data_IF_117486743956
#
_entry.id   IF_117486743956
#
_cell.length_a   1.000
_cell.length_b   1.000
_cell.length_c   1.000
_cell.angle_alpha   90.00
_cell.angle_beta   90.00
_cell.angle_gamma   90.00
#
_symmetry.space_group_name_H-M   'P 1'
#
loop_
_entity.id
_entity.type
_entity.pdbx_description
1 polymer ?
#
# COMPACT_ATOMS: atom_id res chain seq x y z
N UNK A 1 16.81 -5.33 67.27
CA UNK A 1 16.90 -5.88 65.42
C UNK A 1 18.31 -5.00 65.17
N UNK A 2 18.91 -5.78 64.58
CA UNK A 2 20.49 -5.72 64.09
C UNK A 2 20.27 -5.02 62.68
N UNK A 3 20.55 -3.75 61.58
CA UNK A 3 22.15 -3.26 61.18
C UNK A 3 21.97 -2.05 60.40
N UNK A 4 22.92 -1.60 59.94
CA UNK A 4 23.52 -0.36 60.31
C UNK A 4 23.84 0.99 59.33
N UNK A 5 24.46 1.79 59.34
CA UNK A 5 25.27 2.68 59.30
C UNK A 5 25.13 3.07 57.28
N UNK A 6 25.25 4.35 56.95
CA UNK A 6 26.14 4.99 56.73
C UNK A 6 25.48 6.11 56.00
N UNK A 7 26.56 7.33 55.99
CA UNK A 7 25.84 8.90 55.45
C UNK A 7 26.75 8.91 54.06
N UNK A 8 26.82 10.01 53.61
CA UNK A 8 26.53 10.70 52.03
C UNK A 8 27.49 11.05 51.90
N UNK A 9 27.53 11.38 50.15
CA UNK A 9 28.75 11.59 49.61
C UNK A 9 28.20 12.52 48.46
N UNK A 10 28.16 13.81 48.08
CA UNK A 10 27.87 15.23 47.03
C UNK A 10 28.12 14.72 45.43
N UNK A 11 27.51 15.19 44.79
CA UNK A 11 27.43 15.94 43.80
C UNK A 11 28.98 15.19 42.69
N UNK A 12 28.88 15.20 41.47
CA UNK A 12 29.16 16.04 40.46
C UNK A 12 28.46 15.74 39.08
N UNK A 13 28.24 16.31 38.40
CA UNK A 13 27.89 17.03 36.52
C UNK A 13 26.66 16.47 36.41
N UNK A 14 25.88 17.27 36.13
CA UNK A 14 25.77 18.64 35.08
C UNK A 14 25.13 18.38 33.85
N UNK A 15 24.04 18.46 33.75
CA UNK A 15 24.09 19.66 33.30
C UNK A 15 23.30 18.87 31.38
N UNK A 16 22.02 18.90 30.99
CA UNK A 16 21.35 19.79 29.86
C UNK A 16 20.52 19.10 30.02
N UNK A 17 18.96 20.05 29.31
CA UNK A 17 17.51 20.50 30.20
C UNK A 17 16.71 18.94 29.38
N UNK A 18 15.49 19.61 30.32
CA UNK A 18 14.02 19.02 30.18
C UNK A 18 13.75 19.84 28.55
N UNK A 19 13.50 19.67 27.93
CA UNK A 19 13.10 20.37 26.79
C UNK A 19 11.39 19.50 26.41
N UNK A 20 10.81 20.21 27.14
CA UNK A 20 9.58 20.31 27.29
C UNK A 20 9.07 20.61 26.01
N UNK A 21 8.14 19.89 25.47
CA UNK A 21 6.60 19.88 24.12
C UNK A 21 7.21 20.30 22.88
N UNK A 22 7.25 20.00 21.95
CA UNK A 22 6.78 21.04 20.21
C UNK A 22 7.45 20.04 19.47
N UNK A 23 7.00 19.52 18.74
CA UNK A 23 7.16 19.07 17.21
C UNK A 23 8.52 17.93 17.22
N UNK A 24 8.60 16.65 17.19
CA UNK A 24 9.45 15.69 16.88
C UNK A 24 8.83 14.10 16.56
N UNK A 25 8.85 14.74 15.39
CA UNK A 25 8.14 13.17 14.47
C UNK A 25 8.96 13.51 13.32
N UNK A 26 10.22 12.91 13.88
CA UNK A 26 11.16 12.32 12.29
C UNK A 26 10.64 11.03 11.71
N UNK A 27 10.39 11.24 10.18
CA UNK A 27 9.35 10.86 9.84
C UNK A 27 10.22 9.41 9.07
N UNK A 28 11.64 9.24 8.84
CA UNK A 28 13.05 8.50 8.67
C UNK A 28 14.03 8.76 9.38
N UNK A 29 14.79 7.65 9.41
CA UNK A 29 16.05 7.42 9.13
C UNK A 29 17.37 7.31 8.33
N UNK A 30 18.21 7.72 7.39
CA UNK A 30 19.10 7.45 5.97
C UNK A 30 20.40 7.43 6.55
N UNK A 31 20.85 6.27 7.00
CA UNK A 31 22.51 6.29 7.21
C UNK A 31 22.62 6.81 9.00
N UNK A 32 21.47 7.01 9.32
CA UNK A 32 21.53 6.91 10.68
C UNK A 32 21.64 8.65 11.12
N UNK A 33 21.59 9.58 10.41
CA UNK A 33 20.70 10.97 10.42
C UNK A 33 19.19 10.77 9.86
N UNK A 34 18.67 11.66 11.57
CA UNK A 34 17.37 12.18 11.21
C UNK A 34 16.98 13.14 10.27
N UNK A 35 15.69 12.34 9.30
CA UNK A 35 15.25 13.48 8.49
C UNK A 35 14.28 13.74 8.75
N UNK A 36 14.02 15.87 8.90
CA UNK A 36 13.75 16.39 9.39
C UNK A 36 12.61 16.95 8.21
N UNK A 37 12.61 16.93 6.85
CA UNK A 37 11.84 17.30 5.58
C UNK A 37 12.11 16.31 4.46
N UNK A 38 11.01 15.68 3.90
CA UNK A 38 11.05 14.82 2.60
C UNK A 38 11.47 16.02 1.66
N UNK A 39 12.61 15.47 1.16
CA UNK A 39 13.00 16.23 -0.36
C UNK A 39 11.77 15.70 -1.36
N UNK A 40 12.00 16.47 -1.99
CA UNK A 40 10.96 16.73 -3.03
C UNK A 40 11.35 15.67 -4.58
N UNK A 41 12.55 15.39 -3.88
CA UNK A 41 13.00 14.66 -5.50
C UNK A 41 13.61 13.34 -4.26
N UNK A 42 13.21 12.28 -4.05
CA UNK A 42 14.04 11.16 -3.19
C UNK A 42 14.34 10.54 -4.40
N UNK A 43 15.55 10.60 -4.16
CA UNK A 43 16.75 9.86 -5.04
C UNK A 43 16.84 8.44 -4.65
N UNK A 44 15.97 7.67 -5.08
CA UNK A 44 16.34 6.08 -4.62
C UNK A 44 18.01 5.70 -5.65
N UNK A 45 19.09 5.06 -4.71
CA UNK A 45 20.35 4.53 -5.06
C UNK A 45 19.42 3.32 -5.99
N UNK A 46 20.68 2.99 -7.09
CA UNK A 46 20.76 1.49 -7.36
C UNK A 46 20.62 0.72 -6.78
N UNK A 47 21.15 0.35 -5.50
CA UNK A 47 21.15 -0.88 -4.45
C UNK A 47 19.74 -0.82 -4.00
N UNK A 48 18.99 0.51 -3.73
CA UNK A 48 17.83 0.30 -3.39
C UNK A 48 16.62 -0.45 -4.47
N UNK A 49 17.32 -0.28 -5.35
CA UNK A 49 16.42 -0.78 -6.62
C UNK A 49 16.49 -2.61 -6.76
N UNK A 50 17.13 -3.21 -6.37
CA UNK A 50 17.05 -4.22 -6.44
C UNK A 50 16.35 -4.92 -5.74
N UNK A 51 16.04 -4.25 -4.32
CA UNK A 51 14.87 -4.92 -3.27
C UNK A 51 13.58 -4.42 -4.01
N UNK A 52 13.32 -3.87 -5.16
CA UNK A 52 12.28 -3.03 -5.28
C UNK A 52 11.33 -4.06 -6.54
N UNK A 53 11.57 -5.16 -7.02
CA UNK A 53 10.76 -6.05 -7.81
C UNK A 53 10.04 -7.09 -7.30
N UNK A 54 10.17 -7.41 -6.03
CA UNK A 54 9.64 -7.78 -5.36
C UNK A 54 8.65 -7.06 -4.68
N UNK A 55 8.99 -6.23 -4.63
CA UNK A 55 7.47 -5.05 -4.86
C UNK A 55 6.61 -4.44 -6.03
N UNK A 56 6.75 -5.09 -6.73
CA UNK A 56 6.37 -4.35 -8.06
C UNK A 56 4.90 -5.28 -8.25
N UNK A 57 3.94 -5.34 -8.29
CA UNK A 57 2.62 -6.78 -8.84
C UNK A 57 2.56 -6.63 -9.93
N UNK A 58 3.70 -6.73 -11.22
CA UNK A 58 3.97 -6.71 -11.98
C UNK A 58 4.44 -5.61 -13.66
N UNK A 59 4.35 -6.04 -14.48
CA UNK A 59 4.94 -4.88 -15.57
C UNK A 59 4.23 -3.53 -15.94
N UNK A 60 2.54 -3.83 -15.53
CA UNK A 60 2.03 -2.78 -15.67
C UNK A 60 2.27 -1.59 -14.15
N UNK A 61 2.48 -2.34 -13.23
CA UNK A 61 2.78 -1.60 -12.15
C UNK A 61 3.97 -0.47 -12.53
N UNK A 62 5.50 -1.19 -13.05
CA UNK A 62 6.64 -0.79 -12.96
C UNK A 62 6.23 0.42 -14.32
N UNK A 63 5.63 -0.28 -15.29
CA UNK A 63 5.32 1.35 -16.34
C UNK A 63 4.83 2.30 -15.42
N UNK A 64 3.52 2.30 -14.70
CA UNK A 64 2.63 3.33 -14.08
C UNK A 64 3.90 4.03 -12.99
N UNK A 65 4.31 3.49 -12.63
CA UNK A 65 5.90 3.99 -11.50
C UNK A 65 6.65 4.69 -12.66
N UNK A 66 7.21 4.18 -13.45
CA UNK A 66 8.19 4.99 -14.40
C UNK A 66 7.20 6.26 -15.20
N UNK A 67 6.05 6.35 -15.39
CA UNK A 67 5.44 7.24 -16.12
C UNK A 67 5.11 8.64 -14.98
N UNK A 68 4.98 8.00 -13.70
CA UNK A 68 4.81 8.96 -12.53
C UNK A 68 5.42 9.40 -12.38
N UNK A 69 6.92 8.86 -12.50
CA UNK A 69 8.46 9.04 -11.84
C UNK A 69 9.20 10.67 -12.92
N UNK A 70 8.73 10.58 -14.25
CA UNK A 70 8.79 11.16 -15.03
C UNK A 70 7.74 12.69 -15.43
N UNK A 71 6.74 12.65 -14.57
CA UNK A 71 5.47 13.57 -14.44
C UNK A 71 4.72 13.39 -16.00
N UNK A 72 5.34 12.16 -16.30
CA UNK A 72 4.25 11.60 -18.36
C UNK A 72 2.68 11.44 -17.85
N UNK A 73 1.95 12.24 -18.83
CA UNK A 73 0.67 12.04 -18.73
C UNK A 73 0.72 10.57 -18.92
N UNK A 74 -0.56 9.88 -18.90
CA UNK A 74 -0.79 8.23 -18.75
C UNK A 74 -1.56 8.71 -20.52
N UNK A 75 -2.33 9.48 -20.81
CA UNK A 75 -3.38 9.37 -21.99
C UNK A 75 -2.18 9.97 -23.45
N UNK A 76 -0.89 10.65 -23.25
CA UNK A 76 -0.02 10.80 -23.96
C UNK A 76 1.46 10.51 -23.70
N UNK A 77 1.61 9.12 -23.31
CA UNK A 77 2.70 8.20 -23.12
C UNK A 77 4.32 8.90 -24.23
N UNK A 78 5.17 9.45 -24.02
CA UNK A 78 6.46 9.44 -24.81
C UNK A 78 7.54 8.01 -25.10
N UNK A 79 6.61 7.36 -26.04
CA UNK A 79 6.81 5.35 -25.96
C UNK A 79 8.36 5.48 -26.10
N UNK A 80 8.95 6.65 -26.72
CA UNK A 80 10.53 6.45 -26.72
C UNK A 80 11.12 6.47 -25.68
N UNK A 81 10.79 6.86 -24.72
CA UNK A 81 11.14 7.30 -23.71
C UNK A 81 10.90 6.11 -22.55
N UNK A 82 10.12 6.00 -22.12
CA UNK A 82 9.24 5.21 -21.45
C UNK A 82 10.06 3.91 -21.98
N UNK A 83 9.82 3.18 -23.34
CA UNK A 83 10.53 2.19 -23.46
C UNK A 83 12.47 1.70 -23.43
N UNK A 84 12.76 3.28 -23.34
CA UNK A 84 14.50 2.88 -23.13
C UNK A 84 14.44 2.89 -21.62
N UNK A 85 13.76 3.49 -20.66
CA UNK A 85 13.79 3.38 -19.46
C UNK A 85 13.13 1.94 -18.58
N UNK A 86 12.00 1.32 -19.21
CA UNK A 86 11.83 0.40 -18.79
C UNK A 86 12.70 -1.13 -19.46
N UNK A 87 13.28 -1.32 -21.03
CA UNK A 87 14.73 -1.77 -20.87
C UNK A 87 15.55 -1.89 -20.23
N UNK A 88 16.24 -0.65 -19.84
CA UNK A 88 17.52 -0.33 -19.03
C UNK A 88 17.07 -1.02 -17.53
N UNK A 89 15.69 -0.77 -17.02
CA UNK A 89 15.64 -1.27 -16.04
C UNK A 89 15.47 -2.97 -15.93
N UNK A 90 14.88 -3.40 -16.80
CA UNK A 90 15.06 -5.20 -17.07
C UNK A 90 16.48 -5.71 -17.35
N UNK A 91 17.33 -4.74 -17.56
CA UNK A 91 18.97 -5.45 -18.24
C UNK A 91 19.53 -5.07 -16.97
N UNK A 92 19.00 -4.14 -15.64
CA UNK A 92 19.72 -4.46 -14.30
C UNK A 92 19.48 -5.75 -13.71
N UNK A 93 18.26 -6.00 -14.10
CA UNK A 93 17.84 -7.07 -13.20
C UNK A 93 17.92 -8.79 -13.57
N UNK A 94 18.18 -8.40 -14.73
CA UNK A 94 18.64 -9.96 -15.65
C UNK A 94 20.05 -10.43 -15.15
N UNK A 95 20.53 -9.99 -14.48
CA UNK A 95 21.80 -10.01 -13.90
C UNK A 95 21.62 -10.98 -12.22
N UNK A 96 20.40 -11.04 -12.09
CA UNK A 96 20.48 -11.09 -10.48
C UNK A 96 19.35 -12.19 -10.67
N UNK A 97 18.03 -12.10 -11.26
CA UNK A 97 16.90 -13.15 -11.37
C UNK A 97 16.31 -12.95 -12.77
N UNK A 98 16.75 -14.64 -13.50
CA UNK A 98 15.88 -14.60 -14.82
C UNK A 98 14.91 -15.37 -14.41
N UNK A 99 14.23 -16.13 -13.43
CA UNK A 99 12.74 -16.53 -13.13
C UNK A 99 12.00 -15.99 -13.49
N UNK A 100 11.74 -14.24 -12.87
CA UNK A 100 10.89 -13.47 -12.72
C UNK A 100 10.67 -12.62 -13.81
N UNK A 101 11.70 -12.76 -15.22
CA UNK A 101 11.18 -11.62 -16.15
C UNK A 101 10.81 -11.84 -17.56
N UNK A 102 9.98 -13.15 -16.91
CA UNK A 102 9.06 -13.89 -18.07
C UNK A 102 8.22 -13.04 -18.80
N UNK A 103 7.12 -12.67 -17.96
CA UNK A 103 5.79 -11.83 -17.84
C UNK A 103 6.58 -10.27 -18.46
N UNK A 104 7.75 -10.00 -17.82
CA UNK A 104 8.62 -8.57 -18.18
C UNK A 104 9.11 -8.34 -19.47
N UNK A 105 9.46 -9.25 -20.35
CA UNK A 105 10.47 -9.57 -21.23
C UNK A 105 9.21 -9.78 -22.11
N UNK A 106 7.55 -10.02 -22.54
CA UNK A 106 6.39 -10.06 -22.98
C UNK A 106 6.20 -8.57 -22.87
N UNK A 107 6.16 -7.72 -21.91
CA UNK A 107 5.65 -6.39 -21.90
C UNK A 107 6.96 -5.02 -22.63
N UNK A 108 7.90 -5.96 -22.90
CA UNK A 108 9.32 -5.08 -23.04
C UNK A 108 9.13 -5.45 -24.92
N UNK A 109 8.74 -6.47 -25.29
CA UNK A 109 8.79 -7.10 -26.82
C UNK A 109 7.01 -5.66 -27.47
N UNK A 110 6.33 -5.75 -26.63
CA UNK A 110 5.16 -5.23 -26.30
C UNK A 110 5.85 -3.62 -26.69
N UNK A 111 6.31 -2.95 -26.06
CA UNK A 111 6.79 -1.46 -25.92
C UNK A 111 7.64 -1.56 -27.36
N UNK A 112 7.88 -2.59 -27.50
CA UNK A 112 9.24 -2.09 -28.83
C UNK A 112 8.35 -2.29 -29.98
N UNK A 113 7.62 -3.11 -30.30
CA UNK A 113 6.55 -3.16 -31.74
C UNK A 113 5.61 -2.11 -31.55
N UNK A 114 5.32 -1.35 -30.15
CA UNK A 114 4.62 0.14 -30.22
C UNK A 114 5.22 0.80 -30.90
N UNK A 115 6.45 1.11 -30.13
CA UNK A 115 7.66 1.87 -30.96
C UNK A 115 7.58 2.00 -32.43
N UNK A 116 8.15 0.84 -32.66
CA UNK A 116 8.50 0.87 -34.02
C UNK A 116 7.24 0.85 -34.91
N UNK A 117 6.05 0.82 -34.45
CA UNK A 117 5.22 1.37 -35.19
C UNK A 117 4.87 2.26 -35.42
N UNK A 118 5.03 3.30 -34.59
CA UNK A 118 4.93 4.73 -34.03
C UNK A 118 5.95 5.55 -35.01
N UNK A 119 7.54 4.97 -35.03
CA UNK A 119 8.07 5.45 -35.85
C UNK A 119 7.78 5.09 -37.45
N UNK A 120 7.54 4.21 -37.97
CA UNK A 120 7.26 4.12 -39.60
C UNK A 120 6.18 4.60 -40.00
N UNK A 121 6.73 5.29 -41.04
CA UNK A 121 5.78 5.98 -42.09
C UNK A 121 4.44 5.43 -42.03
N UNK A 122 3.14 5.98 -41.75
CA UNK A 122 1.96 5.70 -42.04
C UNK A 122 1.75 5.20 -43.31
N UNK A 123 1.55 4.24 -44.02
CA UNK A 123 0.96 4.59 -45.19
C UNK A 123 -0.09 5.50 -45.38
N UNK A 124 -0.45 6.56 -46.62
CA UNK A 124 -1.67 7.09 -46.65
C UNK A 124 -2.65 6.08 -46.88
N UNK A 125 -4.07 6.11 -45.93
CA UNK A 125 -4.52 5.42 -46.14
C UNK A 125 -5.42 5.62 -47.56
N UNK A 126 -5.50 4.22 -48.39
CA UNK A 126 -6.81 4.45 -49.32
C UNK A 126 -8.28 4.73 -48.98
N UNK A 127 -8.19 4.34 -47.77
CA UNK A 127 -9.64 4.28 -47.08
C UNK A 127 -9.85 5.29 -46.16
N UNK A 128 -10.81 6.14 -46.04
CA UNK A 128 -11.41 7.30 -44.65
C UNK A 128 -11.59 6.53 -43.05
N UNK A 129 -10.60 5.45 -42.91
CA UNK A 129 -10.49 4.61 -41.42
C UNK A 129 -9.42 5.72 -41.06
N UNK A 130 -10.05 6.36 -39.77
CA UNK A 130 -8.90 6.56 -38.50
C UNK A 130 -7.65 5.41 -38.18
N UNK A 131 -6.57 5.96 -38.33
CA UNK A 131 -5.69 4.86 -38.11
C UNK A 131 -5.95 5.11 -36.32
N UNK A 132 -6.31 3.85 -35.81
CA UNK A 132 -5.89 3.47 -35.05
C UNK A 132 -4.67 3.73 -33.74
N UNK A 133 -4.82 4.53 -32.72
CA UNK A 133 -3.18 4.59 -31.93
C UNK A 133 -2.26 3.90 -31.58
N UNK A 134 -1.64 3.00 -32.06
CA UNK A 134 -0.97 1.84 -31.62
C UNK A 134 -0.69 1.72 -29.92
N UNK A 135 -0.71 2.84 -29.39
CA UNK A 135 -0.75 2.62 -28.19
C UNK A 135 -2.04 2.61 -27.30
N UNK A 136 -2.79 2.42 -27.98
CA UNK A 136 -4.15 2.82 -27.31
C UNK A 136 -4.72 1.57 -26.15
N UNK A 137 -4.63 0.76 -27.00
CA UNK A 137 -4.72 -0.61 -25.87
C UNK A 137 -3.93 -0.88 -25.07
N UNK A 138 -2.69 0.05 -24.66
CA UNK A 138 -1.84 -0.26 -23.87
C UNK A 138 -2.01 1.20 -22.63
N UNK A 139 -2.67 2.09 -23.11
CA UNK A 139 -2.88 3.06 -22.10
C UNK A 139 -4.30 2.78 -21.44
N UNK A 140 -5.04 1.97 -22.38
CA UNK A 140 -6.64 1.06 -21.74
C UNK A 140 -6.10 0.44 -20.52
N UNK A 141 -5.22 -0.24 -20.74
CA UNK A 141 -4.74 -1.80 -19.72
C UNK A 141 -4.11 -1.02 -18.62
N UNK A 142 -3.33 0.14 -18.69
CA UNK A 142 -2.69 1.39 -17.80
C UNK A 142 -3.55 2.06 -16.57
N UNK A 143 -4.93 2.51 -17.13
CA UNK A 143 -6.11 2.70 -16.80
C UNK A 143 -7.03 2.04 -15.72
N UNK A 144 -7.24 1.06 -16.45
CA UNK A 144 -7.84 -0.11 -15.69
C UNK A 144 -7.50 -0.82 -14.81
N UNK A 145 -5.94 -1.24 -14.90
CA UNK A 145 -4.88 -1.56 -13.76
C UNK A 145 -5.04 -0.55 -12.65
N UNK A 146 -4.70 1.00 -12.99
CA UNK A 146 -4.60 2.02 -12.01
C UNK A 146 -5.98 2.12 -11.18
N UNK A 147 -6.91 1.76 -11.93
CA UNK A 147 -8.52 2.04 -10.78
C UNK A 147 -8.91 0.68 -10.41
N UNK A 148 -8.48 -0.18 -10.57
CA UNK A 148 -8.03 -1.83 -9.69
C UNK A 148 -6.91 -1.68 -8.54
N UNK A 149 -6.24 -1.16 -8.69
CA UNK A 149 -5.19 -0.55 -7.41
C UNK A 149 -5.70 0.59 -6.55
N UNK A 150 -6.33 1.16 -6.91
CA UNK A 150 -6.77 2.59 -6.19
C UNK A 150 -8.16 1.35 -5.33
N UNK A 151 -8.73 0.78 -6.10
CA UNK A 151 -10.08 0.19 -5.39
C UNK A 151 -9.53 -0.54 -4.23
N UNK A 152 -8.30 -1.85 -4.65
CA UNK A 152 -7.88 -2.52 -3.92
C UNK A 152 -7.14 -2.09 -2.32
N UNK A 153 -6.55 -0.52 -2.64
CA UNK A 153 -6.43 0.31 -1.42
C UNK A 153 -7.52 0.38 -0.91
N UNK A 154 -8.64 1.06 -1.26
CA UNK A 154 -10.02 1.36 -0.38
C UNK A 154 -10.24 0.44 0.18
N UNK A 155 -10.23 -0.76 -0.33
CA UNK A 155 -10.63 -2.33 0.04
C UNK A 155 -9.59 -2.40 1.32
N UNK A 156 -8.51 -2.00 1.02
CA UNK A 156 -7.28 -2.31 2.08
C UNK A 156 -7.78 -2.04 3.24
N UNK A 157 -8.15 -0.51 2.95
CA UNK A 157 -8.60 0.67 4.53
C UNK A 157 -10.09 -0.05 5.29
N UNK A 158 -10.83 -0.96 4.58
CA UNK A 158 -11.93 -1.27 5.43
C UNK A 158 -12.11 -1.74 6.77
N UNK A 159 -12.23 -1.89 7.85
CA UNK A 159 -11.59 -2.30 9.12
C UNK A 159 -11.89 -3.81 9.10
N UNK A 160 -11.30 -4.54 8.81
CA UNK A 160 -11.61 -6.70 9.20
C UNK A 160 -11.63 -7.02 10.40
N UNK A 161 -12.74 -7.68 10.55
CA UNK A 161 -12.72 -8.55 11.62
C UNK A 161 -11.58 -9.53 11.81
N UNK A 162 -10.79 -9.93 13.14
CA UNK A 162 -10.08 -10.71 13.00
C UNK A 162 -8.40 -10.21 13.15
N UNK A 163 -8.56 -8.87 11.74
CA UNK A 163 -7.31 -8.20 11.79
C UNK A 163 -7.34 -6.68 12.89
N UNK A 164 -8.21 -6.08 12.88
CA UNK A 164 -8.61 -5.10 13.38
C UNK A 164 -8.93 -4.92 14.63
N UNK A 165 -10.14 -5.64 14.74
CA UNK A 165 -11.57 -5.51 15.36
C UNK A 165 -12.17 -7.08 15.60
N UNK A 166 -11.92 -7.76 17.13
CA UNK A 166 -12.80 -8.59 17.22
C UNK A 166 -14.13 -8.35 17.43
N UNK A 167 -15.27 -9.49 17.02
CA UNK A 167 -16.68 -9.42 17.71
C UNK A 167 -16.60 -10.01 19.18
N UNK A 168 -16.73 -9.87 20.87
CA UNK A 168 -17.43 -10.18 21.52
C UNK A 168 -18.30 -10.76 21.85
N UNK A 169 -18.38 -12.33 21.89
CA UNK A 169 -19.56 -12.73 21.99
C UNK A 169 -19.67 -13.07 23.80
N UNK A 170 -20.53 -12.55 24.18
CA UNK A 170 -20.97 -12.62 25.37
C UNK A 170 -22.16 -13.72 25.54
N UNK A 171 -22.34 -15.20 26.54
CA UNK A 171 -23.40 -15.48 26.48
C UNK A 171 -24.30 -14.83 27.77
N UNK A 172 -25.32 -13.87 26.83
CA UNK A 172 -26.30 -13.33 27.73
C UNK A 172 -27.17 -14.19 28.30
N UNK A 173 -27.06 -14.94 29.20
CA UNK A 173 -28.10 -15.92 30.42
C UNK A 173 -29.62 -15.31 30.17
N UNK A 174 -30.30 -15.30 29.06
CA UNK A 174 -31.51 -14.69 28.53
C UNK A 174 -32.93 -15.78 29.64
N UNK A 175 -32.34 -16.59 30.51
CA UNK A 175 -33.19 -17.08 31.38
C UNK A 175 -33.65 -16.22 32.67
N UNK A 176 -35.19 -15.53 31.30
CA UNK A 176 -35.87 -14.67 32.55
C UNK A 176 -36.31 -15.50 33.41
N UNK A 177 -35.97 -15.20 34.53
CA UNK A 177 -36.68 -16.51 35.80
C UNK A 177 -37.61 -16.22 35.68
N UNK A 178 -38.49 -17.01 35.26
CA UNK A 178 -39.95 -17.05 35.47
C UNK A 178 -40.27 -17.21 36.98
N UNK A 179 -40.78 -15.61 36.99
CA UNK A 179 -41.11 -15.14 38.37
C UNK A 179 -42.83 -16.45 38.34
N UNK A 180 -42.89 -16.84 39.18
CA UNK A 180 -44.27 -17.21 39.13
C UNK A 180 -44.86 -16.35 40.21
N UNK A 181 -46.30 -16.53 39.55
CA UNK A 181 -47.45 -14.98 40.02
C UNK A 181 -47.46 -15.45 41.39
N UNK A 182 -47.35 -15.21 42.41
CA UNK A 182 -47.29 -15.49 43.84
C UNK A 182 -48.79 -16.04 44.03
N UNK A 183 -49.10 -16.78 44.32
CA UNK A 183 -50.59 -17.28 44.26
C UNK A 183 -50.98 -17.21 45.94
N UNK A 184 -52.00 -16.17 46.02
CA UNK A 184 -52.90 -16.94 47.23
C UNK A 184 -54.09 -18.22 47.52
N UNK A 185 -54.76 -18.25 49.11
CA UNK A 185 -55.51 -18.84 48.79
C UNK A 185 -56.86 -19.09 48.31
N UNK A 186 -57.00 -17.19 48.04
CA UNK A 186 -58.67 -17.15 47.45
C UNK A 186 -58.29 -17.51 45.99
N UNK A 187 -57.18 -17.52 45.21
CA UNK A 187 -56.94 -17.70 43.88
C UNK A 187 -57.40 -19.22 43.72
N UNK A 188 -56.67 -20.09 44.76
CA UNK A 188 -57.16 -21.44 44.50
C UNK A 188 -58.35 -21.65 44.67
N UNK A 189 -59.43 -20.70 45.72
CA UNK A 189 -60.68 -21.30 45.76
C UNK A 189 -61.38 -20.87 44.61
N UNK A 190 -61.21 -20.03 44.33
CA UNK A 190 -62.05 -19.39 43.11
C UNK A 190 -61.39 -20.34 41.75
N UNK A 191 -60.68 -20.71 41.66
CA UNK A 191 -60.16 -21.53 40.48
C UNK A 191 -60.83 -22.90 40.83
N UNK A 192 -60.87 -23.58 41.81
CA UNK A 192 -61.62 -24.55 41.90
C UNK A 192 -63.31 -24.88 41.56
N UNK A 193 -63.90 -23.67 41.61
CA UNK A 193 -65.43 -23.33 41.90
C UNK A 193 -65.96 -23.20 40.22
N UNK A 194 -65.19 -23.18 39.08
CA UNK A 194 -65.13 -23.94 38.03
C UNK A 194 -64.89 -24.91 38.05
#
# INVERSE_FOLDING_TARGET
MIDPSTQPISDLLDSTPSVTDGMSSAFAKLYGEPLFKLPTDLYIPPDALEVFLEAFEGPLDLLLYLIRKQNFNVLDIPMAQVTQQYLSYIDQIRHHNLELAAEYLLMAAMLIEIKSRMLLPMKKADSDEEVEDPRAELVRRLLEYERMKLAAQELDQIPQQGRDFQIAHGYVDTTVAVTWPEVNLDDLQMAWRD
#
